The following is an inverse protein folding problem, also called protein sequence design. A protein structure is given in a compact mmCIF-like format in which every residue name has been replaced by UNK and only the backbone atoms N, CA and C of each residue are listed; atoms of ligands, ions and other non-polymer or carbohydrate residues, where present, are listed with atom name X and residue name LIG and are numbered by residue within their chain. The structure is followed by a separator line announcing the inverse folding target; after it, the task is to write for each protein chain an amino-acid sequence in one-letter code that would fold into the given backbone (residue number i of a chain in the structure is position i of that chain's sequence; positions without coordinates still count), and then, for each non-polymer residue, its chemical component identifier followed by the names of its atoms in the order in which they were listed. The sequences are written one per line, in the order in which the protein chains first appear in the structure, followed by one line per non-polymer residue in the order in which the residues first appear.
data_IF_980522675642
#
_entry.id   IF_980522675642
#
_cell.length_a   1.000
_cell.length_b   1.000
_cell.length_c   1.000
_cell.angle_alpha   90.00
_cell.angle_beta   90.00
_cell.angle_gamma   90.00
#
_symmetry.space_group_name_H-M   'P 1'
#
loop_
_entity.id
_entity.type
_entity.pdbx_description
1 polymer ?
#
# COMPACT_ATOMS: atom_id res chain seq x y z
N UNK A 1 -11.00 24.04 -1.71
CA UNK A 1 -11.28 23.32 -3.00
C UNK A 1 -11.28 21.67 -2.42
N UNK A 2 -10.97 21.52 -1.11
CA UNK A 2 -11.58 19.94 -0.68
C UNK A 2 -12.82 19.70 -0.67
N UNK A 3 -13.68 20.78 -0.82
CA UNK A 3 -15.00 21.01 -0.98
C UNK A 3 -15.78 20.83 -2.12
N UNK A 4 -15.22 21.03 -3.55
CA UNK A 4 -15.66 21.38 -4.12
C UNK A 4 -15.90 20.24 -5.42
N UNK A 5 -17.01 20.40 -5.78
CA UNK A 5 -16.93 19.14 -6.84
C UNK A 5 -16.68 19.73 -8.00
N UNK A 6 -16.85 21.07 -8.29
CA UNK A 6 -16.38 21.37 -9.64
C UNK A 6 -14.61 21.39 -9.64
N UNK A 7 -14.06 21.02 -10.55
CA UNK A 7 -12.65 20.86 -10.78
C UNK A 7 -12.61 22.44 -11.61
N UNK A 8 -13.49 23.02 -12.25
CA UNK A 8 -13.21 24.17 -12.51
C UNK A 8 -12.97 25.53 -11.24
N UNK A 9 -13.62 24.92 -10.28
CA UNK A 9 -13.75 25.80 -8.92
C UNK A 9 -12.17 25.40 -7.92
N UNK A 10 -11.79 24.46 -8.24
CA UNK A 10 -10.89 23.66 -8.04
C UNK A 10 -9.54 24.51 -8.29
N UNK A 11 -9.58 24.40 -9.63
CA UNK A 11 -8.49 24.99 -10.20
C UNK A 11 -8.26 26.28 -9.96
N UNK A 12 -9.02 27.44 -10.13
CA UNK A 12 -9.40 28.82 -9.71
C UNK A 12 -9.23 29.22 -8.35
N UNK A 13 -9.44 28.06 -6.88
CA UNK A 13 -9.21 28.23 -5.95
C UNK A 13 -7.13 27.88 -5.83
N UNK A 14 -6.84 26.99 -6.42
CA UNK A 14 -5.27 26.41 -6.29
C UNK A 14 -4.86 27.98 -6.98
N UNK A 15 -4.97 28.40 -8.54
CA UNK A 15 -4.40 29.70 -8.50
C UNK A 15 -4.67 31.09 -7.94
N UNK A 16 -5.96 31.40 -6.91
CA UNK A 16 -5.74 32.40 -5.96
C UNK A 16 -4.76 32.06 -5.01
N UNK A 17 -4.79 30.42 -4.60
CA UNK A 17 -3.86 30.47 -3.26
C UNK A 17 -2.33 30.31 -3.82
N UNK A 18 -1.94 30.20 -5.30
CA UNK A 18 -0.48 30.55 -5.54
C UNK A 18 -0.24 31.72 -5.80
N UNK A 19 -1.09 32.56 -6.03
CA UNK A 19 -1.17 34.08 -6.04
C UNK A 19 -0.84 34.76 -4.70
N UNK A 20 -1.48 34.46 -3.68
CA UNK A 20 -1.68 34.61 -2.32
C UNK A 20 -0.19 34.27 -1.96
N UNK A 21 0.10 33.30 -1.98
CA UNK A 21 1.53 32.70 -1.75
C UNK A 21 2.85 33.52 -2.32
N UNK A 22 2.42 33.91 -3.57
CA UNK A 22 4.36 34.22 -4.10
C UNK A 22 3.70 35.71 -3.44
N UNK A 23 2.68 36.27 -3.17
CA UNK A 23 2.33 37.89 -2.65
C UNK A 23 3.02 38.47 -1.27
N UNK A 24 2.82 37.32 -0.74
CA UNK A 24 3.40 37.78 0.57
C UNK A 24 3.58 36.40 1.49
N UNK A 25 4.94 36.47 1.80
CA UNK A 25 5.59 35.17 2.50
C UNK A 25 4.91 34.62 3.87
N UNK A 26 3.71 35.44 4.72
CA UNK A 26 2.82 35.40 5.64
C UNK A 26 2.04 34.23 5.13
N UNK A 27 1.37 34.62 4.15
CA UNK A 27 0.36 33.79 3.32
C UNK A 27 1.14 32.59 2.92
N UNK A 28 2.24 32.69 2.30
CA UNK A 28 2.80 31.43 1.73
C UNK A 28 3.14 30.31 2.90
N UNK A 29 3.18 30.50 4.03
CA UNK A 29 3.40 29.59 5.12
C UNK A 29 2.03 29.00 5.35
N UNK A 30 0.61 30.03 5.38
CA UNK A 30 -0.68 29.20 5.89
C UNK A 30 -1.14 28.78 4.56
N UNK A 31 -0.95 28.99 3.61
CA UNK A 31 -1.33 28.19 2.20
C UNK A 31 -0.82 27.35 2.16
N UNK A 32 0.36 27.05 2.19
CA UNK A 32 1.69 25.37 2.28
C UNK A 32 1.03 24.55 3.19
N UNK A 33 1.14 24.99 4.62
CA UNK A 33 -0.14 24.10 5.62
C UNK A 33 -1.39 23.92 5.22
N UNK A 34 -1.79 24.86 4.70
CA UNK A 34 -3.76 24.66 4.29
C UNK A 34 -3.84 23.35 2.83
N UNK A 35 -2.66 24.06 2.04
CA UNK A 35 -2.61 22.70 1.00
C UNK A 35 -2.09 21.28 1.55
N UNK A 36 -1.33 21.60 2.69
CA UNK A 36 -0.87 19.84 2.97
C UNK A 36 -2.04 18.87 4.03
N UNK A 37 -3.10 20.23 4.39
CA UNK A 37 -4.37 19.47 5.34
C UNK A 37 -5.06 19.64 4.01
N UNK A 38 -5.36 19.58 2.66
CA UNK A 38 -6.14 19.51 1.55
C UNK A 38 -5.69 17.36 0.99
N UNK A 39 -5.07 17.26 1.29
CA UNK A 39 -4.35 15.92 1.32
C UNK A 39 -5.35 14.95 1.51
N UNK A 40 -5.62 14.76 2.28
CA UNK A 40 -6.57 13.31 3.00
C UNK A 40 -7.97 13.64 2.37
N UNK A 41 -7.95 14.58 1.09
CA UNK A 41 -9.80 14.78 0.96
C UNK A 41 -9.56 13.85 -0.19
N UNK A 42 -11.18 13.20 -0.59
CA UNK A 42 -11.72 12.25 -1.62
C UNK A 42 -11.39 12.45 -3.04
N UNK A 43 -11.33 13.88 -2.97
CA UNK A 43 -10.97 14.45 -4.42
C UNK A 43 -9.55 13.85 -5.11
N UNK A 44 -9.83 13.06 -6.10
CA UNK A 44 -8.31 12.98 -6.68
C UNK A 44 -7.77 14.29 -7.53
N UNK A 45 -8.59 14.67 -7.95
CA UNK A 45 -8.16 15.93 -8.84
C UNK A 45 -7.46 17.48 -7.76
N UNK A 46 -8.61 17.51 -6.99
CA UNK A 46 -7.99 18.25 -6.02
C UNK A 46 -6.75 17.85 -4.47
N UNK A 47 -6.61 16.76 -4.76
CA UNK A 47 -5.30 15.83 -4.44
C UNK A 47 -3.51 16.06 -5.56
N UNK A 48 -4.57 15.95 -6.16
CA UNK A 48 -3.19 16.17 -7.97
C UNK A 48 -3.10 17.84 -7.45
N UNK A 49 -3.74 18.94 -7.85
CA UNK A 49 -3.39 20.25 -7.57
C UNK A 49 -2.50 20.53 -6.27
N UNK A 50 -3.57 19.90 -5.20
CA UNK A 50 -2.67 20.60 -3.88
C UNK A 50 -1.21 19.99 -4.03
N UNK A 51 -0.59 18.92 -4.90
CA UNK A 51 0.54 18.04 -4.56
C UNK A 51 1.41 18.82 -5.53
N UNK A 52 0.72 19.49 -6.47
CA UNK A 52 1.33 20.72 -7.65
C UNK A 52 1.74 22.23 -7.16
N UNK A 53 1.10 22.66 -6.33
CA UNK A 53 1.21 23.24 -5.40
C UNK A 53 2.03 23.70 -4.39
N UNK A 54 1.84 22.54 -3.67
CA UNK A 54 3.07 22.06 -2.67
C UNK A 54 4.56 22.27 -3.19
N UNK A 55 4.35 21.09 -4.24
CA UNK A 55 6.29 20.90 -5.20
C UNK A 55 6.32 22.44 -5.08
N UNK A 56 5.49 23.81 -6.09
CA UNK A 56 6.47 24.93 -6.53
C UNK A 56 6.76 25.50 -5.14
N UNK A 57 5.79 25.29 -3.90
CA UNK A 57 6.21 26.08 -2.48
C UNK A 57 7.31 25.85 -2.16
N UNK A 58 7.29 24.14 -1.72
CA UNK A 58 8.27 23.41 -1.54
C UNK A 58 9.55 24.09 -1.89
N UNK A 59 10.05 24.51 -3.27
CA UNK A 59 11.19 24.30 -3.83
C UNK A 59 11.71 25.92 -3.63
N UNK A 60 10.49 26.84 -2.80
CA UNK A 60 10.80 28.26 -2.10
C UNK A 60 11.29 28.40 -1.06
N UNK A 61 11.75 26.76 -0.29
CA UNK A 61 11.83 26.64 1.07
C UNK A 61 12.74 26.28 1.73
N UNK A 62 13.55 26.18 2.85
CA UNK A 62 14.91 25.35 2.92
C UNK A 62 14.33 24.14 4.06
N UNK A 63 13.42 23.95 4.58
CA UNK A 63 13.03 23.25 5.19
C UNK A 63 11.39 22.15 4.63
N UNK A 64 11.50 20.95 4.40
CA UNK A 64 10.47 20.07 4.53
C UNK A 64 9.36 20.31 5.58
N UNK A 65 8.06 20.32 5.38
CA UNK A 65 7.15 20.06 6.59
C UNK A 65 7.02 18.15 6.46
N UNK A 66 7.42 18.19 8.12
CA UNK A 66 7.45 16.32 8.33
C UNK A 66 6.13 15.68 7.67
N UNK A 67 5.12 16.43 8.10
CA UNK A 67 3.92 15.92 8.03
C UNK A 67 3.42 15.07 6.29
N UNK A 68 4.40 15.95 5.19
CA UNK A 68 4.21 15.21 4.04
C UNK A 68 4.71 13.81 3.99
N UNK A 69 5.15 12.86 4.87
CA UNK A 69 6.06 12.08 4.84
C UNK A 69 4.79 10.63 5.22
N UNK A 70 3.87 11.16 5.82
CA UNK A 70 2.59 10.63 6.26
C UNK A 70 1.55 10.67 4.76
N UNK A 71 1.21 12.07 4.66
CA UNK A 71 0.55 12.53 3.19
C UNK A 71 1.40 11.51 2.21
N UNK A 72 2.51 11.77 1.93
CA UNK A 72 2.93 10.60 0.93
C UNK A 72 2.60 9.71 0.80
N UNK A 73 3.01 8.73 1.94
CA UNK A 73 2.72 7.24 2.53
C UNK A 73 1.12 6.78 1.62
N UNK A 74 0.03 7.48 2.35
CA UNK A 74 -1.20 7.90 1.93
C UNK A 74 -1.22 7.74 0.74
N UNK A 75 -1.09 8.42 0.10
CA UNK A 75 -1.31 8.93 -1.43
C UNK A 75 -0.40 7.87 -2.31
N UNK A 76 0.36 7.29 -2.30
CA UNK A 76 0.55 6.08 -2.67
C UNK A 76 -0.15 4.97 -2.81
N UNK A 77 -1.05 4.82 -1.98
CA UNK A 77 -2.72 3.76 -1.87
C UNK A 77 -3.82 3.90 -2.72
N UNK A 78 -3.50 5.43 -3.49
CA UNK A 78 -4.42 5.89 -4.57
C UNK A 78 -4.23 5.61 -5.78
N UNK A 79 -5.42 4.70 -6.46
CA UNK A 79 -5.67 3.64 -7.48
C UNK A 79 -5.76 5.00 -8.65
N UNK A 80 -5.85 6.46 -8.30
CA UNK A 80 -5.78 7.81 -9.49
C UNK A 80 -4.18 8.49 -9.93
N UNK A 81 -4.00 7.27 -11.05
CA UNK A 81 -2.61 7.92 -11.73
C UNK A 81 -2.00 8.86 -11.44
N UNK A 82 -3.06 10.18 -11.69
CA UNK A 82 -2.79 11.46 -11.46
C UNK A 82 -2.12 11.86 -10.04
N UNK A 83 -2.69 11.15 -8.78
CA UNK A 83 -2.10 11.22 -7.86
C UNK A 83 -1.07 11.11 -7.38
N UNK A 84 -0.99 9.58 -7.81
CA UNK A 84 0.72 9.18 -7.77
C UNK A 84 1.55 9.86 -8.48
N UNK A 85 1.52 10.08 -9.74
CA UNK A 85 2.51 11.14 -10.38
C UNK A 85 2.50 11.93 -10.05
N UNK A 86 1.60 12.70 -9.08
CA UNK A 86 1.86 14.19 -8.61
C UNK A 86 2.86 14.01 -7.20
N UNK A 87 3.02 12.71 -6.73
CA UNK A 87 3.59 12.29 -5.46
C UNK A 87 4.76 11.82 -5.94
N UNK A 88 4.86 11.13 -7.13
CA UNK A 88 6.40 11.18 -7.22
C UNK A 88 7.49 12.88 -7.77
N UNK A 89 6.56 13.14 -8.67
CA UNK A 89 7.07 15.09 -8.65
C UNK A 89 7.20 15.53 -7.45
N UNK A 90 6.86 15.49 -6.42
CA UNK A 90 7.16 16.20 -5.13
C UNK A 90 8.17 15.57 -4.48
N UNK A 91 8.32 13.96 -4.46
CA UNK A 91 9.44 13.47 -3.82
C UNK A 91 10.56 13.79 -4.63
N UNK A 92 10.75 13.61 -6.10
CA UNK A 92 12.05 14.32 -6.84
C UNK A 92 12.15 15.86 -6.21
N UNK A 93 11.39 16.72 -6.18
CA UNK A 93 11.73 17.67 -4.75
C UNK A 93 12.54 17.56 -3.54
N UNK A 94 11.60 16.42 -2.78
CA UNK A 94 11.70 16.21 -1.03
C UNK A 94 13.57 15.74 -1.07
N UNK A 95 14.15 15.24 -1.98
CA UNK A 95 15.07 14.53 -2.17
C UNK A 95 16.44 15.41 -1.71
N UNK A 96 15.73 16.73 -2.25
CA UNK A 96 16.86 18.06 -1.73
C UNK A 96 16.99 18.56 -0.62
N UNK A 97 15.72 17.52 0.55
CA UNK A 97 15.28 18.15 2.45
C UNK A 97 15.84 17.26 2.95
N UNK A 98 15.72 17.85 4.45
CA UNK A 98 16.11 17.18 5.71
C UNK A 98 15.43 15.55 6.04
N UNK A 99 14.36 15.72 5.21
CA UNK A 99 13.46 14.92 5.59
C UNK A 99 13.22 13.30 4.54
N UNK A 100 14.26 13.82 3.15
CA UNK A 100 14.96 12.45 2.60
C UNK A 100 15.25 11.47 2.91
N UNK A 101 15.90 11.17 3.95
CA UNK A 101 16.31 9.57 4.77
C UNK A 101 15.47 9.37 5.06
N UNK A 102 14.36 10.09 5.81
CA UNK A 102 12.88 9.39 6.29
C UNK A 102 12.38 9.13 5.09
N UNK A 103 12.23 9.60 4.01
CA UNK A 103 11.22 8.91 3.05
C UNK A 103 11.52 8.34 2.18
N UNK A 104 13.06 8.09 1.93
CA UNK A 104 13.26 6.58 1.64
C UNK A 104 13.23 5.22 2.41
N UNK A 105 13.36 5.47 3.60
CA UNK A 105 13.03 4.31 4.46
C UNK A 105 11.52 3.90 5.08
N UNK A 106 10.89 5.27 4.20
CA UNK A 106 9.29 4.59 4.56
C UNK A 106 8.87 3.73 3.19
N UNK A 107 9.39 4.56 2.20
CA UNK A 107 9.27 3.58 0.88
C UNK A 107 9.70 2.15 0.48
N UNK A 108 10.88 2.02 1.43
CA UNK A 108 11.78 1.04 1.92
C UNK A 108 10.66 -0.23 2.72
N UNK A 109 10.25 0.51 3.74
CA UNK A 109 9.26 -0.14 4.80
C UNK A 109 8.05 -0.32 3.73
N UNK A 110 7.63 0.13 2.98
CA UNK A 110 5.89 -0.38 1.71
C UNK A 110 6.48 -1.09 1.02
N UNK A 111 7.56 -1.55 0.75
CA UNK A 111 7.95 -2.94 0.07
C UNK A 111 7.79 -4.67 0.61
N UNK A 112 7.51 -3.99 2.15
CA UNK A 112 7.66 -5.32 2.62
C UNK A 112 5.96 -5.49 4.30
N UNK A 113 5.08 -5.40 3.30
CA UNK A 113 3.81 -4.87 3.98
C UNK A 113 3.48 -5.72 5.38
N UNK A 114 3.62 -5.77 6.48
CA UNK A 114 2.79 -6.05 7.43
C UNK A 114 1.12 -6.73 7.41
N UNK A 115 1.89 -8.34 7.14
CA UNK A 115 0.83 -9.03 6.94
C UNK A 115 -0.15 -8.58 7.94
N UNK A 116 0.50 -9.02 9.20
CA UNK A 116 0.09 -9.32 10.74
C UNK A 116 -1.15 -8.17 10.82
N UNK A 117 -0.75 -6.76 10.62
CA UNK A 117 -1.65 -5.85 11.27
C UNK A 117 -2.80 -5.60 10.04
N UNK A 118 -3.19 -6.05 8.86
CA UNK A 118 -3.97 -5.93 8.25
C UNK A 118 -5.09 -7.03 8.48
N UNK A 119 -4.64 -8.23 8.39
CA UNK A 119 -5.53 -8.89 8.99
C UNK A 119 -6.68 -8.52 10.74
N UNK A 120 -5.18 -8.17 11.16
CA UNK A 120 -6.29 -7.18 12.73
C UNK A 120 -7.18 -5.80 11.95
N UNK A 121 -6.99 -5.40 11.28
CA UNK A 121 -7.98 -4.61 10.76
C UNK A 121 -9.34 -4.69 10.41
N UNK A 122 -9.06 -5.75 9.89
CA UNK A 122 -9.98 -6.67 8.61
C UNK A 122 -11.10 -7.42 9.53
N UNK A 123 -9.85 -8.35 10.72
CA UNK A 123 -11.14 -8.71 12.28
C UNK A 123 -11.81 -7.74 12.88
N UNK A 124 -11.01 -6.07 13.33
CA UNK A 124 -12.14 -5.07 13.93
C UNK A 124 -12.88 -4.99 13.18
N UNK A 125 -12.88 -4.27 11.73
CA UNK A 125 -13.93 -3.90 11.18
C UNK A 125 -15.19 -4.88 10.61
N UNK A 126 -15.03 -6.39 10.80
CA UNK A 126 -15.89 -7.35 10.62
C UNK A 126 -16.45 -7.70 11.81
N UNK A 127 -16.19 -6.99 13.13
CA UNK A 127 -16.61 -6.82 14.10
C UNK A 127 -17.79 -5.63 14.64
N UNK A 128 -17.19 -4.54 13.88
CA UNK A 128 -17.95 -3.54 13.94
C UNK A 128 -19.44 -2.69 13.52
N UNK A 129 -19.70 -4.01 12.54
CA UNK A 129 -21.39 -3.71 11.91
C UNK A 129 -22.69 -4.88 12.66
N UNK A 130 -22.06 -4.69 14.48
CA UNK A 130 -23.25 -4.60 15.01
C UNK A 130 -23.42 -4.80 16.52
N UNK A 131 -24.10 -3.67 16.71
CA UNK A 131 -24.61 -2.62 17.89
C UNK A 131 -24.46 -1.29 18.01
N UNK A 132 -25.39 -0.61 17.17
CA UNK A 132 -25.72 0.85 18.08
C UNK A 132 -27.41 0.81 17.81
N UNK A 133 -28.44 0.01 18.51
CA UNK A 133 -29.17 0.67 18.28
C UNK A 133 -29.89 0.79 19.62
N UNK A 134 -30.76 1.30 20.22
CA UNK A 134 -31.42 1.56 21.73
C UNK A 134 -30.92 2.54 22.66
N UNK A 135 -30.94 3.54 22.44
CA UNK A 135 -32.29 4.43 23.86
C UNK A 135 -31.39 5.18 25.30
N UNK A 136 -31.59 6.35 25.18
CA UNK A 136 -31.38 6.96 26.45
C UNK A 136 -32.29 6.89 27.40
N UNK A 137 -31.83 6.47 28.66
CA UNK A 137 -33.02 7.28 30.14
C UNK A 137 -31.53 7.44 31.45
N UNK A 138 -31.76 8.68 31.68
CA UNK A 138 -31.26 9.71 32.82
C UNK A 138 -32.26 8.90 33.89
N UNK A 139 -30.80 8.55 34.89
CA UNK A 139 -31.41 9.45 36.35
C UNK A 139 -30.30 8.80 37.74
N UNK A 140 -30.58 9.86 38.31
CA UNK A 140 -29.62 10.26 39.43
C UNK A 140 -29.01 9.45 40.86
N UNK A 141 -27.47 9.72 41.06
CA UNK A 141 -27.36 9.52 42.31
C UNK A 141 -28.12 9.62 43.71
N UNK A 142 -27.47 8.45 44.77
CA UNK A 142 -27.18 8.67 46.17
C UNK A 142 -26.89 7.24 46.77
N UNK A 143 -25.66 8.01 47.73
CA UNK A 143 -24.89 8.05 49.10
C UNK A 143 -24.76 6.10 49.53
N UNK A 144 -23.67 6.37 49.87
CA UNK A 144 -23.95 5.84 51.63
C UNK A 144 -23.47 4.20 51.85
N UNK A 145 -22.76 3.45 52.89
CA UNK A 145 -21.49 3.86 53.67
C UNK A 145 -20.87 2.46 54.23
N UNK A 146 -20.00 2.10 54.48
CA UNK A 146 -19.36 1.39 55.39
C UNK A 146 -18.28 0.20 55.15
N UNK A 147 -17.53 0.20 55.54
CA UNK A 147 -16.38 -1.18 55.91
C UNK A 147 -16.12 -1.38 56.87
N UNK A 148 -15.45 -2.21 57.79
CA UNK A 148 -14.21 -3.51 57.37
C UNK A 148 -13.92 -4.77 57.38
N UNK A 149 -13.17 -5.55 56.87
CA UNK A 149 -12.18 -6.24 57.48
C UNK A 149 -11.52 -7.21 56.61
N UNK A 150 -9.90 -7.27 57.08
CA UNK A 150 -9.22 -8.43 56.44
C UNK A 150 -9.16 -9.48 57.72
N UNK A 151 -8.54 -10.72 57.42
CA UNK A 151 -7.43 -11.50 56.68
C UNK A 151 -7.17 -12.77 56.28
N UNK A 152 -6.35 -13.22 55.21
CA UNK A 152 -5.63 -14.29 54.82
C UNK A 152 -5.13 -15.53 55.84
N UNK A 153 -4.83 -17.22 55.80
CA UNK A 153 -4.36 -17.50 54.41
C UNK A 153 -4.41 -19.24 53.89
N UNK A 154 -3.68 -19.55 52.90
CA UNK A 154 -3.14 -21.22 53.22
C UNK A 154 -3.50 -22.01 52.74
N UNK A 155 -3.16 -22.82 51.86
CA UNK A 155 -2.67 -24.01 51.93
C UNK A 155 -2.57 -24.85 50.89
N UNK A 156 -1.38 -25.66 49.74
CA UNK A 156 -1.38 -26.83 49.15
C UNK A 156 -1.84 -28.12 48.88
N UNK A 157 -1.88 -28.59 47.88
CA UNK A 157 -1.63 -30.01 48.28
C UNK A 157 -2.27 -30.48 46.86
N UNK A 158 -0.74 -31.17 46.06
CA UNK A 158 -0.86 -32.28 45.08
C UNK A 158 -1.06 -33.16 45.67
N UNK A 159 -1.73 -34.03 44.72
CA UNK A 159 -2.13 -35.51 44.51
C UNK A 159 -1.99 -36.21 43.74
N UNK A 160 -1.14 -36.87 43.22
CA UNK A 160 -0.83 -37.95 41.80
C UNK A 160 -1.66 -39.11 41.78
N UNK A 161 -2.12 -39.58 40.16
CA UNK A 161 -2.62 -40.42 40.19
C UNK A 161 -2.98 -40.78 38.63
N UNK A 162 -2.08 -41.51 38.04
CA UNK A 162 -2.40 -42.09 36.88
C UNK A 162 -3.18 -43.81 37.35
N UNK A 163 -3.92 -44.05 36.23
CA UNK A 163 -3.63 -45.25 35.51
C UNK A 163 -4.73 -45.18 34.25
N UNK A 164 -4.13 -44.76 33.09
CA UNK A 164 -4.31 -45.69 31.65
C UNK A 164 -5.77 -46.65 31.80
N UNK A 165 -6.83 -46.73 30.75
CA UNK A 165 -7.31 -47.53 29.80
C UNK A 165 -8.50 -47.36 28.78
N UNK A 166 -8.17 -48.18 27.76
CA UNK A 166 -8.25 -47.37 26.73
C UNK A 166 -9.69 -48.17 25.66
N UNK A 167 -9.94 -48.12 24.84
CA UNK A 167 -11.10 -46.91 23.65
C UNK A 167 -12.55 -48.07 23.03
N UNK A 168 -13.53 -47.55 22.67
CA UNK A 168 -14.13 -48.14 21.75
C UNK A 168 -14.71 -45.90 21.27
N UNK A 169 -15.39 -45.99 20.02
CA UNK A 169 -16.08 -46.57 19.27
C UNK A 169 -15.82 -46.71 17.74
N UNK A 170 -15.80 -47.59 17.06
CA UNK A 170 -16.14 -47.48 15.64
C UNK A 170 -17.66 -46.36 15.16
N UNK A 171 -17.59 -46.29 14.03
CA UNK A 171 -17.87 -46.71 12.95
C UNK A 171 -17.98 -45.61 11.72
N UNK A 172 -17.57 -45.82 10.72
CA UNK A 172 -18.37 -45.56 8.93
C UNK A 172 -19.85 -44.72 8.78
N UNK A 173 -19.49 -44.44 7.64
CA UNK A 173 -20.26 -44.44 6.47
C UNK A 173 -20.59 -42.54 5.88
N UNK A 174 -19.79 -42.42 4.55
CA UNK A 174 -19.05 -43.07 3.11
C UNK A 174 -19.13 -41.99 2.18
N UNK A 175 -18.28 -41.77 1.52
CA UNK A 175 -17.69 -42.49 0.43
C UNK A 175 -18.20 -41.10 -0.63
N UNK A 176 -18.22 -40.63 -1.87
CA UNK A 176 -16.43 -41.24 -2.49
C UNK A 176 -16.60 -40.12 -4.10
N UNK A 177 -15.45 -39.74 -4.57
CA UNK A 177 -14.64 -39.76 -5.57
C UNK A 177 -15.52 -38.66 -6.54
N UNK A 178 -14.96 -38.07 -7.77
CA UNK A 178 -13.94 -37.95 -8.38
C UNK A 178 -13.64 -37.61 -9.59
N UNK A 179 -12.52 -37.00 -9.54
CA UNK A 179 -11.85 -36.56 -11.81
C UNK A 179 -13.00 -35.64 -12.33
N UNK A 180 -12.34 -34.10 -12.61
CA UNK A 180 -11.66 -34.20 -13.73
C UNK A 180 -12.54 -33.91 -15.37
N UNK A 181 -12.23 -32.13 -15.90
CA UNK A 181 -11.53 -32.53 -16.92
C UNK A 181 -12.07 -30.76 -17.52
N UNK A 182 -10.69 -30.38 -18.31
CA UNK A 182 -11.01 -29.19 -18.85
C UNK A 182 -11.29 -29.79 -20.51
N UNK A 183 -11.44 -28.66 -21.48
CA UNK A 183 -11.28 -28.75 -22.81
C UNK A 183 -10.37 -27.15 -23.22
N UNK A 184 -9.31 -27.19 -23.95
CA UNK A 184 -9.35 -26.32 -24.51
C UNK A 184 -10.05 -25.70 -26.10
N UNK A 185 -9.78 -24.60 -27.04
CA UNK A 185 -9.81 -24.61 -28.36
C UNK A 185 -10.69 -24.73 -29.17
N UNK A 186 -11.52 -23.70 -30.09
CA UNK A 186 -10.96 -23.02 -31.03
C UNK A 186 -11.86 -22.31 -32.01
N UNK A 187 -11.25 -20.81 -32.72
CA UNK A 187 -11.46 -20.45 -33.91
C UNK A 187 -12.87 -19.79 -34.30
N UNK A 188 -12.62 -18.79 -34.98
CA UNK A 188 -13.02 -18.01 -36.03
C UNK A 188 -14.60 -17.42 -36.46
N UNK A 189 -15.31 -16.31 -36.63
CA UNK A 189 -16.16 -15.87 -38.14
C UNK A 189 -17.00 -14.80 -38.06
N UNK A 190 -16.41 -13.91 -38.45
CA UNK A 190 -16.90 -12.95 -39.37
C UNK A 190 -18.38 -12.02 -38.44
N UNK A 191 -18.22 -10.66 -38.61
CA UNK A 191 -18.45 -9.62 -40.01
C UNK A 191 -20.90 -9.21 -39.21
N UNK A 192 -20.68 -8.08 -39.26
CA UNK A 192 -21.61 -7.40 -40.33
C UNK A 192 -22.75 -6.58 -39.03
N UNK A 193 -22.43 -4.97 -39.48
CA UNK A 193 -23.57 -3.99 -39.22
C UNK A 193 -24.83 -3.27 -38.81
N UNK A 194 -24.93 -2.73 -38.13
CA UNK A 194 -25.73 -0.97 -38.69
C UNK A 194 -26.42 -0.51 -37.50
N UNK A 195 -26.26 1.07 -38.08
CA UNK A 195 -26.69 2.09 -37.41
C UNK A 195 -28.13 1.96 -36.82
N UNK A 196 -28.17 2.51 -35.54
CA UNK A 196 -29.17 4.02 -35.34
C UNK A 196 -29.48 4.57 -34.16
N UNK A 197 -29.64 5.41 -34.26
CA UNK A 197 -29.68 6.78 -33.00
C UNK A 197 -31.55 6.18 -32.36
N UNK A 198 -31.49 6.60 -30.96
CA UNK A 198 -32.29 7.36 -30.95
C UNK A 198 -32.57 8.32 -29.25
N UNK A 199 -32.99 9.91 -29.43
CA UNK A 199 -32.50 10.09 -28.20
C UNK A 199 -34.16 10.08 -27.33
N UNK A 200 -33.49 9.96 -25.75
CA UNK A 200 -34.94 10.37 -24.52
C UNK A 200 -34.43 10.64 -23.79
N UNK A 201 -34.17 11.89 -23.14
CA UNK A 201 -35.26 12.31 -21.92
C UNK A 201 -35.03 12.10 -20.37
N UNK A 202 -34.33 12.92 -19.60
CA UNK A 202 -33.98 12.98 -18.33
C UNK A 202 -35.65 12.30 -17.45
N UNK A 203 -35.04 11.39 -16.76
CA UNK A 203 -35.91 11.46 -15.37
C UNK A 203 -34.83 10.80 -14.16
N UNK A 204 -34.83 11.63 -13.23
CA UNK A 204 -34.20 11.17 -12.12
C UNK A 204 -34.77 10.06 -11.41
N UNK A 205 -33.68 9.04 -11.15
CA UNK A 205 -33.15 8.02 -10.23
C UNK A 205 -31.89 8.11 -9.08
N UNK A 206 -32.85 8.54 -7.83
CA UNK A 206 -31.74 8.72 -6.66
C UNK A 206 -32.01 7.15 -6.58
N UNK A 207 -30.95 6.53 -6.67
CA UNK A 207 -29.80 4.81 -6.62
C UNK A 207 -28.57 5.57 -5.79
N UNK A 208 -29.22 5.33 -4.25
CA UNK A 208 -27.96 4.56 -3.28
C UNK A 208 -26.98 3.48 -3.70
N UNK A 209 -26.00 3.90 -4.10
CA UNK A 209 -24.86 2.65 -4.24
C UNK A 209 -24.64 2.14 -2.98
N UNK A 210 -25.26 1.15 -2.89
CA UNK A 210 -24.56 0.63 -1.83
C UNK A 210 -23.52 -0.31 -2.84
N UNK A 211 -22.37 -0.08 -2.55
CA UNK A 211 -21.32 -0.47 -3.59
C UNK A 211 -21.05 -1.76 -3.12
N UNK A 212 -21.87 -2.67 -3.58
CA UNK A 212 -21.12 -4.12 -3.35
C UNK A 212 -19.99 -4.46 -3.63
N UNK A 213 -19.06 -4.52 -3.15
CA UNK A 213 -18.23 -4.58 -2.58
C UNK A 213 -17.27 -6.01 -3.83
N UNK A 214 -16.94 -5.37 -4.56
CA UNK A 214 -16.52 -6.50 -5.93
C UNK A 214 -14.46 -7.21 -5.52
N UNK A 215 -14.93 -7.88 -5.12
CA UNK A 215 -13.41 -8.74 -4.45
C UNK A 215 -12.88 -8.85 -5.11
N UNK A 216 -12.16 -7.73 -6.34
CA UNK A 216 -11.64 -7.59 -6.79
C UNK A 216 -10.49 -6.79 -7.54
N UNK A 217 -10.86 -5.62 -6.55
CA UNK A 217 -10.30 -4.31 -5.91
C UNK A 217 -8.84 -5.06 -5.52
N UNK A 218 -7.85 -4.54 -6.03
CA UNK A 218 -6.33 -5.34 -5.09
C UNK A 218 -6.08 -4.30 -4.01
N UNK A 219 -5.90 -5.09 -2.87
CA UNK A 219 -5.73 -4.69 -1.52
C UNK A 219 -4.62 -3.24 -1.40
N UNK A 220 -5.14 -2.19 -0.64
CA UNK A 220 -4.50 -0.91 -1.36
C UNK A 220 -2.73 -0.36 -0.51
N UNK A 221 -3.06 -1.53 0.21
CA UNK A 221 -1.33 -2.22 0.45
C UNK A 221 -0.60 -2.78 -0.67
N UNK A 222 -0.67 -3.51 -1.70
CA UNK A 222 -0.18 -3.79 -2.64
C UNK A 222 -0.33 -2.61 -3.68
N UNK A 223 -0.87 -2.14 -4.01
CA UNK A 223 -0.91 -0.54 -4.93
C UNK A 223 0.27 -0.15 -4.27
N UNK A 224 0.54 0.50 -3.23
CA UNK A 224 1.35 1.03 -2.46
C UNK A 224 2.59 0.70 -2.25
N UNK A 225 2.53 -1.03 -2.25
CA UNK A 225 3.93 -1.51 -2.20
C UNK A 225 4.48 -1.36 -4.00
N UNK A 226 3.81 -1.59 -4.99
CA UNK A 226 4.13 -0.93 -6.03
C UNK A 226 4.58 0.47 -6.88
N UNK A 227 3.38 1.11 -6.17
CA UNK A 227 4.01 2.73 -6.20
C UNK A 227 5.21 2.86 -5.41
N UNK A 228 5.49 2.41 -4.19
CA UNK A 228 6.85 2.42 -3.51
C UNK A 228 8.28 1.93 -4.40
N UNK A 229 8.04 0.80 -5.16
CA UNK A 229 8.94 0.09 -5.96
C UNK A 229 9.26 1.13 -7.37
N UNK A 230 8.33 1.40 -7.51
CA UNK A 230 8.30 2.69 -8.85
C UNK A 230 9.01 4.21 -8.54
N UNK A 231 8.56 4.43 -7.43
CA UNK A 231 9.53 5.55 -6.62
C UNK A 231 11.28 5.35 -6.59
N UNK A 232 10.98 4.75 -5.33
CA UNK A 232 12.47 3.82 -5.76
C UNK A 232 13.20 3.75 -6.99
N UNK A 233 12.84 3.44 -7.87
CA UNK A 233 13.12 3.10 -9.39
C UNK A 233 13.63 4.71 -9.74
N UNK A 234 12.69 5.12 -9.82
CA UNK A 234 12.81 6.72 -10.42
C UNK A 234 13.79 7.23 -9.31
N UNK A 235 13.77 7.61 -8.19
CA UNK A 235 14.69 8.36 -7.51
C UNK A 235 16.52 7.50 -7.73
N UNK A 236 16.31 6.34 -7.83
CA UNK A 236 17.88 5.93 -8.57
C UNK A 236 18.39 6.20 -9.62
N UNK A 237 17.38 6.36 -10.88
CA UNK A 237 17.35 6.87 -12.13
C UNK A 237 17.74 8.15 -12.02
N UNK A 238 17.58 9.45 -10.75
CA UNK A 238 17.61 10.59 -11.09
C UNK A 238 18.97 10.91 -10.06
N UNK A 239 19.73 10.39 -9.22
CA UNK A 239 20.36 10.36 -8.36
C UNK A 239 21.42 8.98 -8.11
N UNK A 240 22.21 8.97 -8.29
CA UNK A 240 23.74 8.46 -8.16
C UNK A 240 23.53 7.96 -6.63
N UNK A 241 23.30 9.20 -5.91
CA UNK A 241 24.06 9.75 -4.00
C UNK A 241 22.58 9.02 -3.66
N UNK A 242 21.49 9.06 -4.26
CA UNK A 242 20.25 8.38 -3.21
C UNK A 242 19.96 7.08 -3.80
N UNK A 243 20.93 6.39 -5.22
CA UNK A 243 20.25 4.96 -5.31
C UNK A 243 21.17 4.27 -4.24
N UNK A 244 22.39 4.84 -4.17
CA UNK A 244 23.35 4.80 -3.14
C UNK A 244 23.04 4.40 -1.75
N UNK A 245 22.19 5.41 -1.61
CA UNK A 245 21.43 5.62 -0.36
C UNK A 245 20.59 4.51 0.07
N UNK A 246 19.80 3.87 -0.74
CA UNK A 246 18.36 3.19 -0.95
C UNK A 246 18.90 1.85 -0.74
N UNK A 247 20.21 1.57 -1.19
CA UNK A 247 21.07 0.52 -1.20
C UNK A 247 21.48 0.12 0.20
N UNK A 248 22.01 1.01 0.62
CA UNK A 248 22.53 0.92 1.98
C UNK A 248 21.35 0.97 2.94
N UNK A 249 20.27 1.42 2.58
CA UNK A 249 19.52 1.08 3.87
C UNK A 249 18.84 -0.58 3.37
N UNK A 250 19.17 -1.39 2.81
CA UNK A 250 18.79 -2.56 2.77
C UNK A 250 17.77 -2.54 1.88
N UNK A 251 17.52 -1.55 1.07
CA UNK A 251 16.39 -1.89 -0.16
C UNK A 251 16.06 -3.21 -0.96
N UNK A 252 17.57 -3.96 -1.12
CA UNK A 252 17.44 -4.91 -2.00
C UNK A 252 16.91 -6.67 -1.34
N UNK A 253 17.07 -6.63 -0.26
CA UNK A 253 15.90 -7.53 0.54
C UNK A 253 14.50 -7.18 0.10
N UNK A 254 14.18 -6.19 0.37
CA UNK A 254 12.61 -5.57 0.29
C UNK A 254 12.14 -5.69 -1.17
N UNK A 255 13.11 -5.37 -2.07
CA UNK A 255 12.21 -5.04 -3.49
C UNK A 255 12.44 -7.05 -4.01
N UNK A 256 13.25 -7.86 -3.72
CA UNK A 256 13.35 -9.35 -3.79
C UNK A 256 11.98 -9.65 -3.30
N UNK A 257 11.77 -9.15 -1.81
CA UNK A 257 10.58 -9.66 -1.36
C UNK A 257 9.10 -9.38 -2.29
N UNK A 258 9.42 -7.85 -2.66
CA UNK A 258 8.01 -7.78 -3.36
C UNK A 258 8.09 -8.08 -4.60
N UNK A 259 9.29 -8.40 -5.57
CA UNK A 259 9.14 -8.96 -6.78
C UNK A 259 8.86 -10.38 -6.44
N UNK A 260 8.95 -11.00 -5.54
CA UNK A 260 8.07 -12.30 -5.30
C UNK A 260 6.22 -12.46 -5.15
N UNK A 261 6.14 -11.36 -4.92
CA UNK A 261 4.39 -11.34 -4.11
C UNK A 261 3.74 -11.33 -5.50
N UNK A 262 3.67 -12.60 -5.24
CA UNK A 262 1.90 -13.52 -6.19
C UNK A 262 0.80 -12.46 -6.01
N UNK A 263 0.42 -11.83 -5.05
CA UNK A 263 -0.98 -11.64 -4.40
C UNK A 263 -1.04 -10.13 -5.77
N UNK A 264 0.24 -9.63 -6.14
CA UNK A 264 -0.16 -8.37 -7.29
C UNK A 264 0.72 -8.52 -8.21
N UNK A 265 0.65 -8.55 -9.47
CA UNK A 265 1.10 -8.32 -10.34
C UNK A 265 2.26 -7.05 -10.44
N UNK A 266 1.46 -5.89 -10.56
CA UNK A 266 2.21 -4.44 -10.80
C UNK A 266 3.43 -4.42 -9.76
N UNK A 267 3.13 -4.93 -8.19
CA UNK A 267 4.22 -4.77 -7.28
C UNK A 267 5.75 -6.02 -7.93
N UNK A 268 5.16 -6.83 -8.62
CA UNK A 268 6.52 -7.60 -8.92
C UNK A 268 7.05 -6.92 -10.38
N UNK A 269 6.12 -6.98 -11.06
CA UNK A 269 6.89 -5.42 -12.01
C UNK A 269 7.52 -4.79 -12.02
N UNK A 270 6.92 -3.80 -10.78
CA UNK A 270 7.99 -2.13 -10.54
C UNK A 270 9.11 -2.87 -9.92
N UNK A 271 9.29 -3.78 -8.73
CA UNK A 271 9.63 -4.46 -7.86
C UNK A 271 10.87 -4.78 -8.78
N UNK A 272 11.03 -5.77 -10.05
CA UNK A 272 12.04 -6.25 -10.83
C UNK A 272 12.35 -5.13 -12.09
N UNK A 273 11.49 -4.07 -11.85
CA UNK A 273 12.27 -2.83 -12.75
C UNK A 273 13.39 -2.17 -12.23
N UNK A 274 13.08 -1.84 -10.59
CA UNK A 274 13.59 -1.63 -9.83
C UNK A 274 14.87 -1.95 -9.30
N UNK A 275 14.70 -3.49 -9.34
CA UNK A 275 16.14 -4.16 -9.17
C UNK A 275 16.90 -4.21 -10.27
N UNK A 276 16.13 -4.60 -11.40
CA UNK A 276 17.08 -4.57 -12.46
C UNK A 276 17.91 -3.40 -12.88
N UNK A 277 17.35 -1.97 -13.06
CA UNK A 277 17.91 -1.00 -12.71
C UNK A 277 19.53 -1.04 -11.99
N UNK A 278 19.37 -1.39 -10.83
CA UNK A 278 19.94 -1.37 -9.25
C UNK A 278 21.45 -2.51 -9.61
N UNK A 279 21.02 -4.04 -10.21
CA UNK A 279 21.62 -4.77 -11.13
C UNK A 279 22.51 -4.01 -12.19
N UNK A 280 22.38 -3.48 -12.88
CA UNK A 280 22.45 -2.97 -14.24
C UNK A 280 23.50 -2.02 -13.97
N UNK A 281 23.86 -0.57 -12.79
CA UNK A 281 24.14 -0.35 -12.52
C UNK A 281 25.30 -0.69 -11.22
N UNK A 282 25.21 -1.59 -10.71
CA UNK A 282 26.53 -1.97 -9.61
C UNK A 282 26.32 -3.11 -9.49
N UNK A 283 27.32 -3.75 -10.40
CA UNK A 283 27.74 -5.02 -10.40
C UNK A 283 27.78 -5.80 -9.06
N UNK A 284 28.42 -5.53 -8.19
CA UNK A 284 28.29 -6.19 -6.50
C UNK A 284 26.88 -6.01 -6.16
N UNK A 285 25.66 -5.46 -6.75
CA UNK A 285 24.36 -5.63 -6.92
C UNK A 285 23.86 -6.60 -7.56
N UNK A 286 24.61 -7.01 -8.51
CA UNK A 286 23.72 -7.83 -9.65
C UNK A 286 24.31 -8.95 -9.29
N UNK A 287 25.95 -9.43 -8.94
CA UNK A 287 26.01 -10.69 -7.36
C UNK A 287 25.51 -11.29 -6.45
N UNK A 288 25.43 -9.75 -5.92
CA UNK A 288 24.32 -10.31 -4.63
C UNK A 288 22.80 -10.64 -4.20
N UNK A 289 22.42 -10.29 -5.93
CA UNK A 289 20.79 -10.35 -6.27
C UNK A 289 21.22 -12.11 -7.60
N UNK A 290 22.18 -11.79 -7.86
CA UNK A 290 22.12 -13.76 -8.34
C UNK A 290 22.40 -14.45 -7.48
N UNK A 291 22.96 -14.40 -6.38
CA UNK A 291 23.16 -15.80 -5.53
C UNK A 291 21.96 -15.57 -4.72
N UNK A 292 21.10 -14.98 -4.40
CA UNK A 292 19.89 -14.77 -3.68
C UNK A 292 19.04 -15.35 -4.21
N UNK A 293 18.86 -15.47 -5.74
CA UNK A 293 17.86 -15.84 -6.42
C UNK A 293 18.02 -17.41 -6.97
N UNK A 294 19.49 -17.24 -6.92
CA UNK A 294 19.79 -18.52 -7.95
C UNK A 294 19.77 -18.07 -9.54
N UNK A 295 21.18 -18.49 -10.20
CA UNK A 295 21.43 -18.42 -11.46
C UNK A 295 20.54 -18.36 -12.58
N UNK A 296 19.86 -18.94 -12.53
CA UNK A 296 18.61 -19.25 -13.77
C UNK A 296 17.51 -18.58 -13.47
N UNK A 297 16.76 -18.72 -12.03
CA UNK A 297 15.74 -17.10 -11.69
C UNK A 297 16.11 -15.73 -12.23
N UNK A 298 17.99 -15.68 -12.34
CA UNK A 298 18.78 -14.42 -12.57
C UNK A 298 18.53 -14.20 -13.77
N UNK A 299 18.74 -15.35 -14.69
CA UNK A 299 18.88 -15.32 -16.30
C UNK A 299 18.47 -15.07 -16.54
N UNK A 300 16.50 -15.54 -16.37
CA UNK A 300 15.33 -14.93 -17.13
C UNK A 300 14.68 -13.37 -16.56
N UNK A 301 15.32 -13.24 -15.30
CA UNK A 301 14.76 -11.86 -14.23
C UNK A 301 15.41 -10.89 -15.54
N UNK A 302 16.68 -11.32 -15.56
CA UNK A 302 17.22 -9.89 -16.05
C UNK A 302 17.15 -9.84 -18.12
N UNK A 303 16.62 -10.87 -18.73
CA UNK A 303 16.62 -10.96 -20.09
C UNK A 303 14.73 -10.05 -19.99
N UNK A 304 14.06 -10.10 -19.25
CA UNK A 304 12.69 -9.52 -19.09
C UNK A 304 12.27 -8.89 -18.12
N UNK A 305 12.62 -8.18 -17.76
CA UNK A 305 12.13 -7.52 -15.97
C UNK A 305 10.89 -6.96 -15.96
N UNK A 306 10.49 -6.83 -16.93
CA UNK A 306 8.76 -6.54 -17.31
C UNK A 306 7.67 -7.31 -17.27
N UNK A 307 8.22 -8.69 -17.46
CA UNK A 307 6.97 -9.82 -17.62
C UNK A 307 7.48 -11.00 -17.38
N UNK A 308 8.56 -10.91 -16.52
CA UNK A 308 9.06 -12.23 -16.06
C UNK A 308 8.06 -13.09 -14.97
N UNK A 309 7.10 -12.01 -13.94
CA UNK A 309 6.80 -12.35 -13.11
C UNK A 309 5.28 -13.29 -13.42
N UNK A 310 5.28 -12.84 -15.29
CA UNK A 310 4.15 -14.07 -16.14
C UNK A 310 4.14 -15.48 -16.22
N UNK A 311 5.98 -15.66 -15.71
CA UNK A 311 6.08 -16.99 -15.25
C UNK A 311 6.53 -17.37 -14.27
N UNK A 312 6.29 -16.82 -13.20
CA UNK A 312 6.98 -17.05 -11.78
C UNK A 312 6.63 -18.02 -10.92
N UNK A 313 6.92 -19.14 -10.80
CA UNK A 313 6.45 -19.88 -10.35
C UNK A 313 6.08 -20.17 -8.32
N UNK A 314 5.38 -21.18 -7.76
CA UNK A 314 5.24 -20.90 -6.28
C UNK A 314 5.95 -20.97 -5.76
N UNK A 315 7.08 -21.56 -6.48
CA UNK A 315 8.63 -21.74 -5.58
C UNK A 315 9.53 -21.05 -5.89
N UNK A 316 9.75 -20.37 -6.78
CA UNK A 316 10.61 -19.30 -7.41
C UNK A 316 10.23 -18.14 -6.37
N UNK A 317 8.61 -17.63 -6.38
CA UNK A 317 8.17 -16.38 -5.98
C UNK A 317 8.50 -16.68 -3.73
N UNK A 318 8.80 -17.88 -3.60
CA UNK A 318 8.84 -18.38 -1.91
C UNK A 318 10.18 -18.26 -1.98
N UNK A 319 11.44 -18.08 -2.80
CA UNK A 319 12.84 -17.63 -2.60
C UNK A 319 13.04 -16.62 -3.02
N UNK A 320 12.20 -15.65 -3.27
CA UNK A 320 12.26 -14.17 -3.23
C UNK A 320 11.53 -13.50 -1.84
N UNK A 321 10.76 -14.19 -1.51
CA UNK A 321 10.09 -13.83 -0.44
C UNK A 321 10.80 -13.98 0.89
N UNK A 322 11.55 -15.03 1.13
CA UNK A 322 12.20 -16.12 1.81
C UNK A 322 13.92 -15.24 1.62
N UNK A 323 14.39 -14.42 1.04
CA UNK A 323 15.46 -13.69 0.83
C UNK A 323 15.99 -13.64 1.77
N UNK A 324 17.13 -14.06 1.96
CA UNK A 324 18.19 -13.07 3.56
C UNK A 324 19.18 -12.36 3.40
N UNK A 325 18.83 -11.61 2.12
CA UNK A 325 19.69 -10.08 1.74
C UNK A 325 19.95 -9.28 2.85
N UNK A 326 21.35 -9.12 3.07
CA UNK A 326 21.82 -7.98 4.58
C UNK A 326 22.47 -7.09 3.77
N UNK A 327 22.92 -7.09 2.31
CA UNK A 327 23.62 -6.04 1.74
C UNK A 327 23.32 -4.53 1.69
N UNK A 328 24.35 -4.01 2.34
CA UNK A 328 24.53 -2.55 2.80
C UNK A 328 25.16 -1.53 1.98
N UNK A 329 25.21 -2.00 0.54
CA UNK A 329 26.29 -1.09 -0.28
C UNK A 329 27.86 -1.18 -0.19
N UNK A 330 28.49 -2.36 1.24
CA UNK A 330 29.65 -1.96 0.90
C UNK A 330 30.34 -2.39 -0.72
N UNK A 331 31.56 -1.29 -1.04
CA UNK A 331 31.98 -1.26 -2.33
C UNK A 331 31.32 -0.45 -3.16
N UNK A 332 30.22 0.10 -2.77
CA UNK A 332 29.40 1.24 -3.95
C UNK A 332 30.15 2.58 -3.93
#
# INVERSE_FOLDING_TARGET
MAKSMSEETQESARDLLEILAEGNPRFSDQVYKGLIGVLPCNSPKAQQLALQSIRILQAKRNTANRALIDRIIYLLESLHLEVQSAVIELLRVLMGFDIADDILMALITLLKPQHEIQLGKLFTEATSDDNDDEISSYHMDSNEESYPSHPIPLVSRNISGIPEMKPLSMSNTKSTKLNVKYPSTCANGNSGKTEKTMKKNHRHQNQGSDSEFDGNEPLSVFVQQAAAAKCLRILSQDSSTVSRKIIKMGALSNLLYAMGNLEFSDSQRQASLALEYLCRTYPLVDEVVSEAMGPVLHEEFIKSPDSHYLQMTPLQADILVSNKVNYTGEGL
#
